data_IF_119343048172
#
_entry.id   IF_119343048172
#
_cell.length_a   1.000
_cell.length_b   1.000
_cell.length_c   1.000
_cell.angle_alpha   90.00
_cell.angle_beta   90.00
_cell.angle_gamma   90.00
#
_symmetry.space_group_name_H-M   'P 1'
#
loop_
_entity.id
_entity.type
_entity.pdbx_description
1 polymer ?
#
# COMPACT_ATOMS: atom_id res chain seq x y z
N UNK A 1 9.65 -8.88 -17.09
CA UNK A 1 10.15 -8.16 -15.96
C UNK A 1 9.51 -9.27 -14.76
N UNK A 2 10.90 -9.93 -14.42
CA UNK A 2 10.67 -11.01 -12.83
C UNK A 2 10.43 -9.93 -11.54
N UNK A 3 9.64 -10.43 -10.63
CA UNK A 3 9.22 -9.38 -9.49
C UNK A 3 10.37 -10.39 -8.41
N UNK A 4 10.93 -10.10 -7.43
CA UNK A 4 10.78 -11.09 -6.44
C UNK A 4 10.50 -9.94 -5.11
N UNK A 5 9.70 -10.25 -4.16
CA UNK A 5 9.58 -9.73 -2.71
C UNK A 5 10.30 -10.42 -1.47
N UNK A 6 10.85 -9.32 -0.68
CA UNK A 6 11.66 -9.34 0.51
C UNK A 6 11.55 -8.73 1.11
N UNK A 7 11.68 -9.40 2.80
CA UNK A 7 11.31 -8.46 4.00
C UNK A 7 12.23 -7.15 3.71
N UNK A 8 11.55 -6.18 4.58
CA UNK A 8 12.44 -5.01 4.59
C UNK A 8 13.79 -5.15 5.06
N UNK A 9 14.71 -4.26 5.13
CA UNK A 9 15.89 -4.59 5.72
C UNK A 9 16.13 -3.02 6.01
N UNK A 10 17.77 -2.78 6.33
CA UNK A 10 18.19 -1.58 6.36
C UNK A 10 18.79 -0.77 5.21
N UNK A 11 19.16 -2.02 4.71
CA UNK A 11 19.88 -1.28 3.13
C UNK A 11 18.98 -1.26 2.16
N UNK A 12 17.25 -1.00 2.49
CA UNK A 12 16.29 -0.65 1.18
C UNK A 12 15.91 0.75 1.53
N UNK A 13 16.73 1.53 2.79
CA UNK A 13 15.62 2.40 3.69
C UNK A 13 15.75 3.71 2.33
N UNK A 14 17.12 4.10 1.64
CA UNK A 14 17.15 4.81 0.57
C UNK A 14 15.95 4.79 -0.35
N UNK A 15 15.95 3.08 -0.91
CA UNK A 15 14.81 3.67 -2.21
C UNK A 15 13.70 3.56 -1.71
N UNK A 16 13.20 2.50 -0.61
CA UNK A 16 11.89 2.81 -0.12
C UNK A 16 11.28 4.17 0.44
N UNK A 17 12.06 5.10 1.18
CA UNK A 17 11.95 5.91 1.27
C UNK A 17 12.01 7.17 -0.08
N UNK A 18 12.27 6.87 -1.41
CA UNK A 18 12.04 7.49 -2.35
C UNK A 18 11.05 7.23 -3.12
N UNK A 19 10.37 6.02 -3.14
CA UNK A 19 9.09 5.35 -3.52
C UNK A 19 7.97 5.93 -3.08
N UNK A 20 8.25 6.02 -1.47
CA UNK A 20 6.67 6.03 -0.58
C UNK A 20 6.87 7.30 -0.52
N UNK A 21 7.78 8.40 -0.22
CA UNK A 21 7.82 10.13 -0.49
C UNK A 21 7.22 10.24 -1.71
N UNK A 22 7.29 9.61 -2.78
CA UNK A 22 7.18 10.69 -4.35
C UNK A 22 5.31 10.34 -4.56
N UNK A 23 4.88 9.13 -3.40
CA UNK A 23 3.29 8.75 -4.00
C UNK A 23 2.59 9.66 -2.76
N UNK A 24 3.66 10.07 -1.60
CA UNK A 24 3.10 11.05 -0.87
C UNK A 24 3.00 12.60 -1.30
N UNK A 25 4.06 13.08 -1.94
CA UNK A 25 3.91 14.14 -2.89
C UNK A 25 2.98 13.98 -4.06
N UNK A 26 2.83 13.05 -4.56
CA UNK A 26 1.87 13.29 -5.52
C UNK A 26 0.03 13.64 -5.26
N UNK A 27 -0.11 13.40 -4.12
CA UNK A 27 -1.11 13.59 -2.86
C UNK A 27 -2.73 13.04 -3.42
N UNK A 28 -2.65 12.14 -4.13
CA UNK A 28 -3.67 11.25 -4.41
C UNK A 28 -4.28 9.84 -4.39
N UNK A 29 -3.55 9.69 -3.52
CA UNK A 29 -3.14 7.78 -3.33
C UNK A 29 -3.15 7.27 -1.59
N UNK A 30 -2.17 7.95 -1.12
CA UNK A 30 -2.18 8.42 0.69
C UNK A 30 -2.74 8.96 1.45
N UNK A 31 -3.20 9.08 2.17
CA UNK A 31 -3.80 9.66 3.42
C UNK A 31 -2.52 10.82 4.06
N UNK A 32 -1.17 10.28 4.14
CA UNK A 32 -0.17 11.11 4.67
C UNK A 32 0.07 12.50 3.50
N UNK A 33 0.52 13.56 4.46
CA UNK A 33 0.51 14.87 3.52
C UNK A 33 1.80 14.98 3.93
N UNK A 34 2.88 14.64 4.86
CA UNK A 34 4.19 14.97 5.05
C UNK A 34 4.85 13.55 4.72
N UNK A 35 5.89 13.87 3.91
CA UNK A 35 7.49 13.37 3.55
C UNK A 35 7.94 12.41 4.60
N UNK A 36 8.69 11.07 4.18
CA UNK A 36 9.58 10.84 6.09
C UNK A 36 10.73 11.12 5.22
N UNK A 37 11.41 11.15 6.42
CA UNK A 37 12.76 11.22 7.02
C UNK A 37 13.55 10.72 7.09
N UNK A 38 14.92 10.54 6.90
CA UNK A 38 15.41 9.10 7.41
C UNK A 38 15.61 8.12 8.90
N UNK A 39 15.74 9.01 10.08
CA UNK A 39 15.66 8.26 10.96
C UNK A 39 13.91 7.59 11.16
N UNK A 40 13.24 8.49 11.06
CA UNK A 40 11.47 8.47 10.78
C UNK A 40 11.02 7.28 10.07
N UNK A 41 11.61 7.29 9.03
CA UNK A 41 11.48 6.36 7.71
C UNK A 41 11.92 5.09 7.80
N UNK A 42 12.99 4.90 8.65
CA UNK A 42 13.28 3.25 8.95
C UNK A 42 12.71 2.92 10.58
N UNK A 43 11.97 3.60 11.14
CA UNK A 43 11.51 3.64 12.37
C UNK A 43 10.02 2.81 12.19
N UNK A 44 9.77 3.76 10.57
CA UNK A 44 7.83 3.91 9.93
C UNK A 44 8.14 2.50 9.26
N UNK A 45 9.07 1.63 9.01
CA UNK A 45 9.14 0.35 8.17
C UNK A 45 9.55 -0.60 8.92
N UNK A 46 10.02 -0.36 9.88
CA UNK A 46 10.94 -1.68 10.90
C UNK A 46 9.68 -2.08 11.37
N UNK A 47 8.40 -1.09 12.17
CA UNK A 47 7.45 -1.00 13.19
C UNK A 47 6.73 -1.38 12.70
N UNK A 48 6.28 -2.04 11.00
CA UNK A 48 4.83 -2.05 10.68
C UNK A 48 5.38 -4.31 10.95
N UNK A 49 3.62 -4.56 10.99
CA UNK A 49 3.75 -6.20 10.88
C UNK A 49 4.71 -6.54 10.08
N UNK A 50 4.92 -6.28 8.11
CA UNK A 50 5.56 -6.27 7.23
C UNK A 50 5.21 -5.48 6.50
N UNK A 51 6.91 -5.25 6.35
CA UNK A 51 7.22 -4.60 5.26
C UNK A 51 7.74 -5.31 3.91
N UNK A 52 7.13 -5.38 3.09
CA UNK A 52 7.34 -5.55 1.97
C UNK A 52 8.17 -5.18 0.76
N UNK A 53 9.58 -5.61 0.24
CA UNK A 53 10.17 -4.67 -0.88
C UNK A 53 10.35 -5.56 -2.03
N UNK A 54 9.97 -5.12 -3.12
CA UNK A 54 9.80 -5.30 -4.43
C UNK A 54 11.24 -5.23 -5.17
N UNK A 55 11.90 -6.29 -5.63
CA UNK A 55 13.14 -6.01 -6.36
C UNK A 55 12.89 -6.64 -8.19
N UNK A 56 13.29 -6.02 -9.12
CA UNK A 56 13.49 -6.61 -10.40
C UNK A 56 14.02 -7.54 -10.48
N UNK A 57 14.44 -8.37 -11.71
CA UNK A 57 15.54 -9.02 -11.86
C UNK A 57 16.68 -8.45 -12.42
N UNK A 58 17.26 -7.13 -11.85
CA UNK A 58 17.69 -6.53 -12.23
C UNK A 58 18.90 -5.79 -10.80
N UNK A 59 17.70 -6.28 -9.94
CA UNK A 59 18.29 -5.71 -8.17
C UNK A 59 17.54 -4.79 -8.02
N UNK A 60 16.69 -3.79 -8.70
CA UNK A 60 16.43 -2.63 -8.25
C UNK A 60 15.54 -2.55 -7.58
N UNK A 61 15.14 -1.48 -6.98
CA UNK A 61 13.70 -1.65 -6.25
C UNK A 61 12.40 -0.86 -6.74
N UNK A 62 11.28 -1.67 -7.24
CA UNK A 62 10.31 -1.58 -8.15
C UNK A 62 9.34 -0.71 -7.13
N UNK A 63 8.78 -1.07 -6.26
CA UNK A 63 7.82 -0.96 -5.28
C UNK A 63 8.00 -1.76 -3.63
N UNK A 64 7.06 -1.07 -2.91
CA UNK A 64 6.74 -1.50 -1.38
C UNK A 64 5.19 -1.51 -0.89
N UNK A 65 5.22 -2.52 0.20
CA UNK A 65 4.01 -2.04 0.27
C UNK A 65 4.65 -2.34 2.13
N UNK A 66 3.41 -2.13 3.19
CA UNK A 66 3.35 -1.53 4.56
C UNK A 66 1.85 -2.69 4.87
N UNK A 67 1.90 -3.51 6.19
CA UNK A 67 1.06 -4.20 6.56
C UNK A 67 1.02 -4.13 8.16
N UNK A 68 0.08 -3.89 8.68
CA UNK A 68 -0.42 -3.60 9.69
C UNK A 68 -1.70 -3.55 9.95
N UNK A 69 -2.29 -3.78 11.53
CA UNK A 69 -3.35 -3.88 12.22
C UNK A 69 -4.02 -2.65 11.48
N UNK A 70 -5.52 -2.89 11.31
CA UNK A 70 -6.46 -1.83 11.18
C UNK A 70 -7.43 -1.38 12.12
N UNK A 71 -6.97 -2.04 13.07
CA UNK A 71 -8.39 -1.92 14.59
C UNK A 71 -7.57 -2.98 15.84
N UNK A 72 -8.57 -2.79 17.00
CA UNK A 72 -7.49 -3.25 18.31
C UNK A 72 -8.73 -4.34 18.45
N UNK A 73 -7.87 -4.86 19.91
CA UNK A 73 -8.66 -5.94 20.46
C UNK A 73 -9.22 -7.41 19.35
N UNK A 74 -11.01 -7.11 19.57
CA UNK A 74 -11.86 -7.69 18.85
C UNK A 74 -12.27 -7.95 17.30
N UNK A 75 -11.29 -6.72 17.21
CA UNK A 75 -11.29 -6.58 15.38
C UNK A 75 -9.84 -6.21 15.26
N UNK A 76 -8.96 -6.51 15.95
CA UNK A 76 -7.42 -7.01 15.66
C UNK A 76 -7.32 -7.70 14.61
N UNK A 77 -7.56 -9.03 14.15
CA UNK A 77 -7.63 -9.67 12.83
C UNK A 77 -8.25 -8.96 11.27
N UNK A 78 -8.48 -7.97 11.62
CA UNK A 78 -8.92 -7.19 10.22
C UNK A 78 -7.23 -6.14 10.51
N UNK A 79 -6.69 -6.52 9.12
CA UNK A 79 -5.05 -5.53 8.48
C UNK A 79 -4.94 -4.59 7.37
N UNK A 80 -4.49 -3.44 7.19
CA UNK A 80 -4.78 -2.87 6.01
C UNK A 80 -3.10 -2.20 5.85
N UNK A 81 -3.01 -2.43 4.58
CA UNK A 81 -1.67 -1.93 3.70
C UNK A 81 -2.08 -1.00 3.13
N UNK A 82 -0.69 -0.25 2.21
CA UNK A 82 -0.63 0.71 1.49
C UNK A 82 0.88 0.20 0.59
N UNK A 83 0.41 0.17 -0.40
CA UNK A 83 0.71 0.30 -1.92
C UNK A 83 2.10 1.27 -2.54
N UNK A 84 3.40 1.28 -2.47
CA UNK A 84 3.82 2.42 -3.74
C UNK A 84 4.80 1.52 -4.81
N UNK A 85 4.23 2.38 -5.72
CA UNK A 85 5.34 1.72 -6.96
C UNK A 85 5.84 3.09 -7.76
N UNK A 86 7.43 2.36 -7.87
CA UNK A 86 8.07 3.31 -8.83
C UNK A 86 7.17 4.18 -9.66
N UNK A 87 7.27 5.18 -10.44
CA UNK A 87 7.09 5.72 -11.53
C UNK A 87 6.88 4.86 -12.64
N UNK A 88 8.50 5.05 -12.81
CA UNK A 88 9.16 4.48 -14.01
C UNK A 88 8.33 2.74 -14.50
N UNK A 89 7.99 2.20 -13.41
CA UNK A 89 7.63 0.78 -13.96
C UNK A 89 5.68 0.59 -13.75
N UNK A 90 5.24 1.91 -13.24
CA UNK A 90 3.89 1.67 -13.68
C UNK A 90 3.18 1.14 -14.87
N UNK A 91 1.83 0.55 -14.55
CA UNK A 91 1.27 -0.27 -15.84
C UNK A 91 2.31 -1.58 -15.96
N UNK A 92 3.29 -2.13 -15.32
CA UNK A 92 3.78 -3.24 -15.87
C UNK A 92 3.58 -4.42 -14.70
N UNK A 93 2.32 -4.27 -14.15
CA UNK A 93 1.74 -5.42 -13.03
C UNK A 93 2.53 -5.30 -11.68
N UNK A 94 3.40 -4.54 -11.08
CA UNK A 94 4.04 -4.66 -10.20
C UNK A 94 2.71 -4.53 -8.77
N UNK A 95 1.97 -3.72 -9.11
CA UNK A 95 0.98 -3.30 -8.04
C UNK A 95 0.12 -4.85 -7.48
N UNK A 96 -0.28 -5.11 -8.75
CA UNK A 96 -1.19 -6.62 -8.76
C UNK A 96 0.27 -7.73 -8.16
N UNK A 97 1.54 -7.56 -8.23
CA UNK A 97 2.96 -8.54 -7.52
C UNK A 97 2.60 -8.01 -5.91
N UNK A 98 2.56 -7.24 -5.66
CA UNK A 98 2.39 -6.56 -4.38
C UNK A 98 1.50 -6.81 -3.69
N UNK A 99 0.15 -7.00 -4.11
CA UNK A 99 -1.22 -6.90 -3.43
C UNK A 99 -1.61 -8.56 -3.21
N UNK A 100 -1.02 -9.46 -3.91
CA UNK A 100 -1.15 -10.97 -3.60
C UNK A 100 -0.06 -11.22 -3.34
N UNK A 101 1.50 -10.45 -3.19
CA UNK A 101 2.40 -10.88 -1.70
C UNK A 101 1.81 -10.89 -0.39
N UNK A 102 1.30 -9.55 -0.30
CA UNK A 102 0.88 -8.99 1.16
C UNK A 102 -0.48 -9.99 1.34
N UNK A 103 -1.44 -10.27 0.64
CA UNK A 103 -2.74 -10.69 1.05
C UNK A 103 -2.06 -12.79 1.69
N UNK A 104 -1.03 -13.05 0.80
CA UNK A 104 -0.57 -13.92 0.92
C UNK A 104 -0.03 -13.98 2.80
N UNK A 105 1.26 -13.10 2.87
CA UNK A 105 1.90 -12.55 3.93
C UNK A 105 1.04 -12.26 4.80
N UNK A 106 -0.06 -11.47 4.92
CA UNK A 106 -1.65 -11.24 5.69
C UNK A 106 -1.66 -12.39 6.28
N UNK A 107 -2.29 -13.45 5.93
CA UNK A 107 -2.93 -14.47 6.04
C UNK A 107 -1.20 -15.30 6.97
N UNK A 108 -0.67 -15.69 6.58
CA UNK A 108 0.81 -16.16 7.03
C UNK A 108 1.02 -15.70 8.75
N UNK A 109 0.59 -14.50 8.85
CA UNK A 109 0.68 -13.46 10.66
C UNK A 109 -0.94 -13.98 10.98
N UNK A 110 -1.46 -14.68 10.36
CA UNK A 110 -3.19 -14.67 11.03
C UNK A 110 -4.05 -13.84 11.16
N UNK A 111 -3.88 -12.98 10.18
CA UNK A 111 -4.92 -12.11 9.81
C UNK A 111 -6.29 -12.47 9.29
N UNK A 112 -7.28 -12.69 9.14
CA UNK A 112 -8.41 -12.95 8.72
C UNK A 112 -9.02 -12.05 7.92
N UNK A 113 -8.42 -10.86 7.46
CA UNK A 113 -9.45 -9.59 7.00
C UNK A 113 -8.26 -8.66 6.25
N UNK A 114 -8.36 -7.88 5.28
CA UNK A 114 -7.73 -7.04 4.45
C UNK A 114 -8.35 -6.31 3.94
N UNK A 115 -8.68 -5.10 4.86
CA UNK A 115 -9.21 -3.74 4.38
C UNK A 115 -8.22 -3.08 3.81
N UNK A 116 -8.79 -1.78 3.04
CA UNK A 116 -8.56 -0.68 2.45
C UNK A 116 -9.50 0.60 3.15
N UNK A 117 -9.10 1.77 3.78
CA UNK A 117 -9.67 1.77 4.65
C UNK A 117 -10.16 3.44 3.40
N UNK A 118 -9.45 3.95 2.81
CA UNK A 118 -9.21 5.06 1.53
C UNK A 118 -8.99 4.91 -0.20
N UNK A 119 -9.50 4.14 -0.67
CA UNK A 119 -9.11 3.92 -1.93
C UNK A 119 -10.05 5.20 -2.69
N UNK A 120 -9.15 6.43 -3.44
CA UNK A 120 -9.98 7.29 -4.17
C UNK A 120 -10.25 6.94 -5.01
N UNK A 121 -12.07 7.45 -5.46
CA UNK A 121 -12.79 7.03 -6.48
C UNK A 121 -11.84 7.71 -8.07
N UNK A 122 -11.31 8.52 -7.67
CA UNK A 122 -10.20 8.54 -9.45
C UNK A 122 -9.17 8.10 -9.23
N UNK A 123 -8.99 6.82 -8.62
CA UNK A 123 -7.64 5.66 -8.64
C UNK A 123 -8.00 4.82 -9.40
N UNK A 124 -8.45 4.71 -10.68
CA UNK A 124 -9.06 3.96 -11.64
C UNK A 124 -8.16 2.59 -11.57
N UNK A 125 -7.05 2.58 -11.76
CA UNK A 125 -5.81 1.71 -11.76
C UNK A 125 -6.05 0.81 -10.60
N UNK A 126 -6.45 1.76 -9.52
CA UNK A 126 -6.47 0.75 -7.86
C UNK A 126 -7.42 -0.42 -7.84
N UNK A 127 -8.33 0.32 -8.33
CA UNK A 127 -10.36 0.07 -7.86
C UNK A 127 -10.00 -1.44 -9.00
N UNK A 128 -9.76 -0.98 -10.06
CA UNK A 128 -9.63 -2.26 -11.30
C UNK A 128 -8.86 -3.41 -10.85
N UNK A 129 -7.90 -3.05 -10.11
CA UNK A 129 -6.61 -3.88 -9.28
C UNK A 129 -7.69 -4.71 -8.43
N UNK A 130 -8.19 -4.31 -7.88
CA UNK A 130 -8.65 -4.75 -6.55
C UNK A 130 -10.19 -5.51 -6.91
N UNK A 131 -10.87 -4.63 -8.11
CA UNK A 131 -12.42 -6.01 -8.55
C UNK A 131 -11.53 -7.29 -8.97
N UNK A 132 -10.16 -7.53 -9.93
CA UNK A 132 -10.02 -7.98 -10.41
C UNK A 132 -9.15 -9.37 -9.31
N UNK A 133 -8.69 -8.74 -8.17
CA UNK A 133 -8.62 -9.59 -7.32
C UNK A 133 -9.69 -10.26 -6.03
N UNK A 134 -10.78 -9.89 -6.55
CA UNK A 134 -11.83 -10.20 -5.76
C UNK A 134 -12.27 -9.33 -4.37
N UNK A 135 -11.62 -8.00 -4.04
CA UNK A 135 -12.14 -7.31 -3.42
C UNK A 135 -13.37 -7.05 -3.37
N UNK A 136 -14.13 -6.75 -2.37
CA UNK A 136 -15.41 -6.34 -2.29
C UNK A 136 -15.56 -4.60 -1.81
N UNK A 137 -16.14 -4.27 -2.33
CA UNK A 137 -16.48 -2.84 -2.09
C UNK A 137 -17.70 -2.37 -1.12
N UNK A 138 -17.36 -1.58 -0.56
CA UNK A 138 -18.35 -1.39 1.22
C UNK A 138 -19.17 -0.16 0.91
N UNK A 139 -19.21 0.63 -0.05
CA UNK A 139 -19.90 1.91 -0.16
C UNK A 139 -18.81 2.84 -0.43
N UNK A 140 -19.51 4.18 -0.42
CA UNK A 140 -18.70 5.55 -1.14
C UNK A 140 -18.97 6.30 0.29
N UNK A 141 -17.51 6.98 0.83
CA UNK A 141 -17.91 8.39 1.90
C UNK A 141 -17.43 9.36 0.70
N UNK A 142 -18.40 10.31 0.85
CA UNK A 142 -18.10 11.39 -0.23
C UNK A 142 -17.09 12.47 0.31
N UNK A 143 -16.49 12.67 -0.21
CA UNK A 143 -15.50 14.18 -0.05
C UNK A 143 -14.30 13.70 1.39
N UNK A 144 -14.62 12.34 0.94
CA UNK A 144 -12.75 11.69 1.94
C UNK A 144 -11.80 11.74 2.13
N UNK A 145 -11.61 12.60 1.12
CA UNK A 145 -9.78 12.41 0.62
C UNK A 145 -9.57 13.98 0.31
N UNK A 146 -8.52 14.89 0.96
CA UNK A 146 -8.62 16.25 0.14
C UNK A 146 -7.22 15.56 -0.66
N UNK A 147 -7.50 16.47 -1.73
CA UNK A 147 -6.27 15.85 -2.83
C UNK A 147 -5.52 17.55 -2.65
N UNK A 148 -4.30 17.22 -3.57
CA UNK A 148 -3.18 18.21 -3.37
C UNK A 148 -3.63 19.29 -3.69
N UNK A 149 -4.69 19.47 -4.76
CA UNK A 149 -5.05 20.57 -5.45
C UNK A 149 -5.81 21.33 -4.36
N UNK A 150 -6.73 20.98 -3.25
CA UNK A 150 -7.42 21.00 -2.13
C UNK A 150 -8.87 21.02 -2.21
N UNK A 151 -9.13 20.10 -3.66
CA UNK A 151 -10.16 19.76 -3.96
C UNK A 151 -10.54 18.23 -2.94
N UNK A 152 -11.54 18.02 -2.80
CA UNK A 152 -11.80 16.63 -2.04
C UNK A 152 -12.48 15.87 -3.12
N UNK A 153 -12.37 14.36 -3.16
CA UNK A 153 -12.40 13.35 -4.03
C UNK A 153 -13.33 12.21 -2.66
N UNK A 154 -14.17 11.37 -3.64
CA UNK A 154 -14.82 10.49 -2.70
C UNK A 154 -13.70 9.45 -2.11
N UNK A 155 -14.10 8.18 -1.31
CA UNK A 155 -13.38 7.59 -1.01
C UNK A 155 -14.42 6.19 -1.06
N UNK A 156 -13.53 5.34 -1.41
CA UNK A 156 -14.48 3.93 -1.53
C UNK A 156 -13.59 2.52 -0.70
N UNK A 157 -13.55 2.25 0.53
CA UNK A 157 -13.42 1.46 1.70
C UNK A 157 -14.08 -0.07 0.42
N UNK A 158 -13.00 -0.88 0.90
CA UNK A 158 -12.57 -2.26 0.38
C UNK A 158 -12.05 -3.00 1.24
N UNK A 159 -12.56 -4.33 1.58
CA UNK A 159 -12.32 -5.60 1.93
C UNK A 159 -11.88 -6.76 1.42
N UNK A 160 -10.99 -7.88 1.33
CA UNK A 160 -10.99 -9.02 1.24
C UNK A 160 -11.60 -10.30 2.50
N UNK A 161 -11.97 -11.42 2.42
CA UNK A 161 -11.00 -12.19 3.49
C UNK A 161 -10.36 -12.93 2.80
N UNK A 162 -9.58 -13.44 4.20
CA UNK A 162 -7.77 -13.95 3.88
C UNK A 162 -8.49 -15.80 3.44
#
# INVERSE_FOLDING_TARGET
MEITIHKFTTNDIEDAMEIWNKVVEDGNAFPQKHTLEALEGLEFFQKQSYTGVAVNDQGKTVGLYILHPNNVGRCGHICNASFAVHEDVRGQHVGETLVKDCMRKAKELGFQILQFNAVVATNASAIHLYKKLGFTQLGVLPKGFLMKDGTYEDIIPHYIAL
#
